data_IF_737719073210
#
_entry.id   IF_737719073210
#
_cell.length_a   1.000
_cell.length_b   1.000
_cell.length_c   1.000
_cell.angle_alpha   90.00
_cell.angle_beta   90.00
_cell.angle_gamma   90.00
#
_symmetry.space_group_name_H-M   'P 1'
#
loop_
_entity.id
_entity.type
_entity.pdbx_description
1 polymer ?
#
# COMPACT_ATOMS: atom_id res chain seq x y z
N UNK A 1 -35.48 -10.71 -19.52
CA UNK A 1 -34.68 -10.13 -19.61
C UNK A 1 -33.95 -9.76 -19.15
N UNK A 2 -32.27 -10.10 -19.42
CA UNK A 2 -31.39 -9.52 -18.38
C UNK A 2 -30.40 -8.33 -18.54
N UNK A 3 -31.07 -7.21 -17.49
CA UNK A 3 -30.07 -5.98 -17.31
C UNK A 3 -28.80 -5.69 -17.07
N UNK A 4 -27.84 -4.66 -17.38
CA UNK A 4 -26.91 -4.39 -16.97
C UNK A 4 -26.64 -3.69 -15.55
N UNK A 5 -25.94 -4.52 -14.41
CA UNK A 5 -26.49 -3.68 -13.00
C UNK A 5 -25.35 -2.64 -12.61
N UNK A 6 -24.47 -2.33 -13.54
CA UNK A 6 -23.20 -1.47 -13.12
C UNK A 6 -22.49 -1.98 -12.27
N UNK A 7 -21.80 -3.38 -12.39
CA UNK A 7 -20.99 -3.55 -11.06
C UNK A 7 -19.75 -3.09 -11.69
N UNK A 8 -19.40 -3.75 -12.43
CA UNK A 8 -18.17 -3.30 -13.64
C UNK A 8 -18.04 -3.25 -14.71
N UNK A 9 -17.02 -2.02 -14.95
CA UNK A 9 -17.08 -1.47 -16.17
C UNK A 9 -16.84 -2.20 -17.25
N UNK A 10 -17.64 -1.98 -18.40
CA UNK A 10 -17.81 -3.11 -19.47
C UNK A 10 -17.03 -2.17 -20.72
N UNK A 11 -16.59 -1.06 -20.82
CA UNK A 11 -15.30 -0.51 -21.48
C UNK A 11 -14.64 0.44 -20.53
N UNK A 12 -14.12 0.55 -20.31
CA UNK A 12 -12.80 1.19 -19.72
C UNK A 12 -11.92 2.41 -21.01
N UNK A 13 -12.86 3.74 -20.67
CA UNK A 13 -11.96 4.93 -21.50
C UNK A 13 -10.18 5.42 -21.05
N UNK A 14 -9.59 5.49 -21.41
CA UNK A 14 -8.54 6.15 -20.46
C UNK A 14 -7.67 7.48 -21.25
N UNK A 15 -7.13 8.60 -20.38
CA UNK A 15 -6.95 10.03 -21.04
C UNK A 15 -5.84 10.18 -20.74
N UNK A 16 -5.41 11.17 -20.29
CA UNK A 16 -3.71 11.62 -20.21
C UNK A 16 -3.50 11.31 -18.44
N UNK A 17 -2.68 11.18 -17.57
CA UNK A 17 -2.63 10.48 -16.47
C UNK A 17 -2.50 12.05 -15.96
N UNK A 18 -3.36 12.37 -14.48
CA UNK A 18 -3.42 13.44 -13.84
C UNK A 18 -2.47 13.62 -12.52
N UNK A 19 -1.68 14.52 -12.21
CA UNK A 19 -0.83 14.79 -11.06
C UNK A 19 -1.69 15.34 -10.04
N UNK A 20 -2.99 15.50 -10.08
CA UNK A 20 -3.75 16.17 -9.07
C UNK A 20 -3.73 17.85 -9.19
N UNK A 21 -4.21 18.49 -8.09
CA UNK A 21 -4.49 19.82 -8.28
C UNK A 21 -3.41 19.94 -7.46
N UNK A 22 -3.12 21.69 -8.08
CA UNK A 22 -1.36 22.34 -7.65
C UNK A 22 -2.00 22.28 -6.12
N UNK A 23 -0.63 21.93 -5.81
CA UNK A 23 -0.53 22.07 -3.97
C UNK A 23 -0.22 23.76 -3.60
N UNK A 24 -0.40 24.10 -2.28
CA UNK A 24 -0.20 25.32 -2.11
C UNK A 24 1.24 25.58 -1.68
N UNK A 25 1.56 26.91 -1.30
CA UNK A 25 2.63 27.28 -1.43
C UNK A 25 3.97 26.22 0.39
N UNK A 26 4.41 26.22 0.22
CA UNK A 26 5.52 25.35 1.49
C UNK A 26 5.22 24.00 1.42
N UNK A 27 4.58 22.99 0.60
CA UNK A 27 4.05 21.85 0.40
C UNK A 27 5.55 21.26 -0.32
N UNK A 28 5.77 19.89 -0.31
CA UNK A 28 6.63 19.32 -0.61
C UNK A 28 5.65 18.59 -2.26
N UNK A 29 6.67 18.63 -3.42
CA UNK A 29 6.26 17.82 -4.69
C UNK A 29 5.65 16.64 -4.20
N UNK A 30 4.85 16.16 -5.10
CA UNK A 30 4.26 15.11 -5.10
C UNK A 30 5.48 13.80 -5.63
N UNK A 31 5.48 12.78 -5.01
CA UNK A 31 6.06 11.60 -5.65
C UNK A 31 5.80 10.51 -5.83
N UNK A 32 6.20 10.40 -7.50
CA UNK A 32 6.10 9.24 -8.70
C UNK A 32 5.00 9.05 -9.64
N UNK A 33 5.68 8.40 -10.90
CA UNK A 33 4.75 9.01 -11.82
C UNK A 33 3.58 8.20 -11.58
N UNK A 34 2.62 8.66 -12.27
CA UNK A 34 0.97 8.20 -12.25
C UNK A 34 1.14 6.62 -13.12
N UNK A 35 0.35 5.47 -13.31
CA UNK A 35 -0.14 4.79 -14.03
C UNK A 35 -1.45 4.27 -13.90
N UNK A 36 -1.81 3.29 -14.80
CA UNK A 36 -2.38 2.66 -14.66
C UNK A 36 -2.87 0.84 -14.57
N UNK A 37 -3.89 0.44 -13.91
CA UNK A 37 -3.81 -0.73 -13.69
C UNK A 37 -6.10 -0.90 -14.23
N UNK A 38 -5.53 -2.01 -15.25
CA UNK A 38 -7.00 -2.55 -15.63
C UNK A 38 -7.87 -2.95 -14.84
N UNK A 39 -7.49 -3.47 -13.74
CA UNK A 39 -8.28 -4.92 -12.83
C UNK A 39 -9.10 -3.54 -12.12
N UNK A 40 -7.88 -2.13 -11.55
CA UNK A 40 -8.83 -1.17 -10.85
C UNK A 40 -9.62 -0.42 -11.63
N UNK A 41 -9.47 -0.16 -12.91
CA UNK A 41 -10.21 -0.15 -14.14
C UNK A 41 -11.58 -0.10 -14.50
N UNK A 42 -11.50 -1.92 -13.78
CA UNK A 42 -12.89 -2.41 -14.10
C UNK A 42 -14.08 -2.22 -12.40
N UNK A 43 -13.20 -1.67 -11.53
CA UNK A 43 -14.56 -1.58 -10.51
C UNK A 43 -14.47 -0.29 -10.04
N UNK A 44 -13.44 0.83 -10.89
CA UNK A 44 -13.25 2.11 -10.54
C UNK A 44 -12.27 3.12 -11.33
N UNK A 45 -11.53 4.22 -10.97
CA UNK A 45 -10.52 4.74 -11.19
C UNK A 45 -9.47 3.72 -11.69
N UNK A 46 -8.89 3.73 -12.91
CA UNK A 46 -7.76 3.08 -13.13
C UNK A 46 -6.20 3.82 -12.25
N UNK A 47 -6.12 4.74 -12.36
CA UNK A 47 -4.95 5.68 -12.32
C UNK A 47 -4.28 5.30 -10.68
N UNK A 48 -3.35 5.20 -10.27
CA UNK A 48 -2.63 4.77 -9.12
C UNK A 48 -1.56 5.68 -9.07
N UNK A 49 -1.19 6.53 -8.38
CA UNK A 49 -0.37 7.59 -7.97
C UNK A 49 -0.81 8.96 -8.56
N UNK A 50 -0.18 10.02 -8.63
CA UNK A 50 0.84 10.15 -7.64
C UNK A 50 0.66 10.28 -6.53
N UNK A 51 1.79 10.43 -5.12
CA UNK A 51 1.21 10.17 -3.73
C UNK A 51 2.27 11.46 -3.11
N UNK A 52 1.41 12.17 -2.21
CA UNK A 52 2.25 13.04 -1.45
C UNK A 52 2.62 12.44 -0.47
N UNK A 53 4.51 13.24 -0.04
CA UNK A 53 4.83 12.18 0.81
C UNK A 53 5.39 13.40 1.44
N UNK A 54 5.40 14.02 2.24
CA UNK A 54 5.79 15.27 3.37
C UNK A 54 7.10 14.54 4.25
N UNK A 55 7.44 15.40 4.78
CA UNK A 55 8.37 15.49 5.88
C UNK A 55 7.79 14.19 7.55
N UNK A 56 6.31 14.72 7.52
CA UNK A 56 5.77 13.95 8.72
C UNK A 56 5.43 12.14 8.23
N UNK A 57 4.80 12.05 6.83
CA UNK A 57 4.83 10.88 5.94
C UNK A 57 5.80 9.81 6.08
N UNK A 58 7.10 10.33 5.72
CA UNK A 58 8.30 9.56 5.68
C UNK A 58 8.54 9.23 6.86
N UNK A 59 8.74 10.20 7.98
CA UNK A 59 8.69 9.56 9.80
C UNK A 59 8.01 8.84 10.30
N UNK A 60 6.34 8.74 9.50
CA UNK A 60 5.55 7.87 9.90
C UNK A 60 5.74 6.65 9.09
N UNK A 61 6.07 6.55 7.85
CA UNK A 61 6.82 5.08 7.45
C UNK A 61 7.67 4.42 8.31
N UNK A 62 8.96 5.48 8.49
CA UNK A 62 10.11 4.74 9.34
C UNK A 62 9.67 4.39 10.46
N UNK A 63 8.91 5.36 11.56
CA UNK A 63 8.16 4.64 12.63
C UNK A 63 7.81 2.98 12.67
N UNK A 64 6.66 2.97 11.24
CA UNK A 64 5.86 1.91 11.19
C UNK A 64 6.53 0.40 10.24
N UNK A 65 7.96 0.98 9.60
CA UNK A 65 8.69 0.11 9.38
C UNK A 65 10.15 -0.85 10.56
N UNK A 66 10.58 0.22 11.54
CA UNK A 66 10.98 -0.55 12.73
C UNK A 66 10.14 -1.33 13.99
N UNK A 67 9.14 -0.62 14.02
CA UNK A 67 8.19 -1.53 14.52
C UNK A 67 7.40 -2.74 13.56
N UNK A 68 7.64 -2.71 11.96
CA UNK A 68 7.32 -3.93 11.79
C UNK A 68 8.38 -5.13 12.10
N UNK A 69 9.62 -4.52 12.32
CA UNK A 69 10.65 -5.16 11.48
C UNK A 69 11.07 -6.08 13.14
N UNK A 70 11.15 -4.89 14.11
CA UNK A 70 11.10 -5.16 15.61
C UNK A 70 10.25 -6.35 15.83
N UNK A 71 8.57 -6.27 15.33
CA UNK A 71 8.03 -7.73 15.95
C UNK A 71 8.40 -8.52 15.13
N UNK A 72 8.39 -8.70 13.50
CA UNK A 72 9.11 -9.53 12.84
C UNK A 72 10.95 -10.76 13.24
N UNK A 73 11.18 -9.68 13.88
CA UNK A 73 12.80 -10.06 13.90
C UNK A 73 12.70 -11.21 15.64
N UNK A 74 11.52 -10.61 16.44
CA UNK A 74 11.62 -11.01 17.76
C UNK A 74 10.95 -12.31 17.51
N UNK A 75 10.12 -12.58 16.53
CA UNK A 75 8.96 -13.79 16.20
C UNK A 75 9.68 -14.84 15.66
N UNK A 76 11.41 -14.15 14.66
CA UNK A 76 11.95 -15.29 14.14
C UNK A 76 13.19 -15.98 15.36
N UNK A 77 13.36 -14.76 16.12
CA UNK A 77 14.42 -15.42 16.88
C UNK A 77 13.75 -16.42 18.07
N UNK A 78 12.07 -16.46 18.10
CA UNK A 78 11.45 -17.24 19.58
C UNK A 78 11.87 -18.47 18.46
N UNK A 79 11.64 -19.09 16.94
CA UNK A 79 12.21 -19.87 16.10
C UNK A 79 13.24 -20.47 15.89
N UNK A 80 14.52 -19.96 16.63
CA UNK A 80 16.03 -20.37 16.52
C UNK A 80 16.53 -20.01 15.06
N UNK A 81 15.66 -18.84 14.29
CA UNK A 81 15.97 -18.33 12.92
C UNK A 81 15.32 -19.10 12.27
N UNK A 82 14.93 -20.32 11.96
CA UNK A 82 14.45 -21.40 11.15
C UNK A 82 12.88 -20.76 10.24
N UNK A 83 13.19 -20.66 9.45
CA UNK A 83 12.46 -19.93 8.55
C UNK A 83 10.99 -20.69 8.03
N UNK A 84 11.54 -22.35 7.62
CA UNK A 84 10.54 -23.15 7.94
C UNK A 84 9.01 -22.95 9.10
N UNK A 85 10.01 -22.88 9.99
CA UNK A 85 8.83 -22.56 11.56
C UNK A 85 8.34 -21.68 11.60
N UNK A 86 9.61 -20.62 11.38
CA UNK A 86 8.53 -18.79 11.27
C UNK A 86 6.82 -19.03 10.38
N UNK A 87 7.27 -19.77 9.36
CA UNK A 87 6.33 -19.24 8.17
C UNK A 87 5.10 -20.69 8.43
N UNK A 88 5.82 -22.00 9.23
CA UNK A 88 4.97 -22.49 9.64
C UNK A 88 4.06 -21.94 10.87
N UNK A 89 4.51 -21.33 12.08
CA UNK A 89 4.19 -20.69 13.45
C UNK A 89 3.57 -19.33 13.09
N UNK A 90 3.47 -18.54 12.08
CA UNK A 90 3.41 -17.74 11.90
C UNK A 90 2.16 -16.83 12.54
N UNK A 91 1.01 -17.24 12.62
CA UNK A 91 -0.24 -16.91 13.64
C UNK A 91 0.09 -16.84 14.63
N UNK A 92 0.76 -18.21 15.20
CA UNK A 92 1.24 -18.21 16.28
C UNK A 92 2.00 -17.14 17.30
N UNK A 93 3.35 -17.20 16.94
CA UNK A 93 4.22 -16.54 16.69
C UNK A 93 3.40 -14.92 17.61
N UNK A 94 4.86 -14.81 18.84
CA UNK A 94 3.99 -13.43 19.84
C UNK A 94 5.69 -12.86 20.03
N UNK A 95 5.37 -10.94 20.14
CA UNK A 95 6.25 -10.47 21.17
C UNK A 95 5.28 -10.13 22.20
N UNK A 96 5.90 -10.83 23.33
CA UNK A 96 5.59 -10.92 24.35
C UNK A 96 6.04 -9.36 25.33
N UNK A 97 4.90 -8.30 26.27
CA UNK A 97 5.52 -7.93 26.89
C UNK A 97 6.15 -7.65 27.86
N UNK A 98 7.03 -6.98 28.50
CA UNK A 98 7.46 -7.29 29.85
C UNK A 98 6.80 -7.75 31.09
#
# INVERSE_FOLDING_TARGET
>A
MAEYQNLFTTVQATGPLHHGVPLGPHNSPRLGEPFLIYWAGKLGNAQIGPIYLGGLGLASLLCGMLAFNIIGLNMLASVHWDPVQFVRQLFWLALEPP
#
